data_IF_557792266775
#
_entry.id   IF_557792266775
#
_cell.length_a   1.000
_cell.length_b   1.000
_cell.length_c   1.000
_cell.angle_alpha   90.00
_cell.angle_beta   90.00
_cell.angle_gamma   90.00
#
_symmetry.space_group_name_H-M   'P 1'
#
loop_
_entity.id
_entity.type
_entity.pdbx_description
1 polymer ?
#
# COMPACT_ATOMS: atom_id res chain seq x y z
N UNK A 1 20.37 5.51 19.75
CA UNK A 1 21.84 5.52 19.17
C UNK A 1 22.31 4.33 19.88
N UNK A 2 23.09 3.66 19.15
CA UNK A 2 24.02 2.35 19.42
C UNK A 2 24.90 1.88 18.78
N UNK A 3 25.66 1.18 19.02
CA UNK A 3 26.85 0.30 18.73
C UNK A 3 26.08 -0.66 17.45
N UNK A 4 26.05 -1.06 16.04
CA UNK A 4 25.75 -2.42 14.93
C UNK A 4 26.31 -3.40 15.47
N UNK A 5 25.70 -4.64 15.94
CA UNK A 5 26.22 -6.16 16.12
C UNK A 5 25.16 -6.83 15.32
N UNK A 6 25.68 -7.56 14.48
CA UNK A 6 25.25 -8.46 13.74
C UNK A 6 24.90 -10.26 14.87
N UNK A 7 23.75 -10.69 14.30
CA UNK A 7 23.54 -11.51 14.74
C UNK A 7 24.01 -12.67 14.16
N UNK A 8 24.23 -13.51 15.12
CA UNK A 8 24.39 -14.83 14.28
C UNK A 8 23.66 -16.08 15.30
N UNK A 9 23.28 -16.94 14.58
CA UNK A 9 21.85 -18.11 15.17
C UNK A 9 23.12 -19.68 15.17
N UNK A 10 22.62 -20.76 15.40
CA UNK A 10 22.89 -21.68 14.65
C UNK A 10 22.36 -22.64 13.45
N UNK A 11 22.66 -21.48 12.15
CA UNK A 11 22.04 -22.20 11.24
C UNK A 11 23.02 -23.16 10.45
N UNK A 12 22.45 -24.14 10.15
CA UNK A 12 23.46 -25.82 9.83
C UNK A 12 22.43 -25.92 8.68
N UNK A 13 23.15 -27.09 7.68
CA UNK A 13 22.88 -27.74 6.45
C UNK A 13 21.95 -28.18 7.25
N UNK A 14 20.50 -28.24 6.60
CA UNK A 14 19.72 -29.33 7.46
C UNK A 14 18.33 -28.88 7.65
N UNK A 15 18.21 -27.73 8.92
CA UNK A 15 17.83 -26.85 9.30
C UNK A 15 16.58 -26.29 8.55
N UNK A 16 15.87 -25.62 8.95
CA UNK A 16 14.85 -24.81 8.26
C UNK A 16 15.33 -24.20 7.60
N UNK A 17 16.07 -23.00 8.36
CA UNK A 17 16.75 -22.22 7.82
C UNK A 17 18.35 -22.07 8.01
N UNK A 18 19.61 -22.36 6.57
CA UNK A 18 20.65 -22.62 6.65
C UNK A 18 21.26 -20.96 6.51
N UNK A 19 20.58 -20.15 7.18
CA UNK A 19 20.91 -18.51 7.00
C UNK A 19 21.34 -18.41 8.00
N UNK A 20 23.00 -17.97 9.36
CA UNK A 20 23.09 -17.53 10.63
C UNK A 20 22.66 -16.77 10.79
N UNK A 21 22.39 -16.01 10.28
CA UNK A 21 21.73 -14.12 10.41
C UNK A 21 20.69 -14.02 10.38
N UNK A 22 19.91 -14.86 10.59
CA UNK A 22 17.99 -14.55 10.12
C UNK A 22 17.29 -14.67 11.70
N UNK A 23 18.47 -15.13 12.61
CA UNK A 23 17.38 -15.46 13.74
C UNK A 23 16.09 -16.47 14.03
N UNK A 24 16.37 -17.47 13.11
CA UNK A 24 15.43 -18.48 13.43
C UNK A 24 16.14 -19.07 13.95
N UNK A 25 17.05 -19.95 14.88
CA UNK A 25 17.50 -20.77 15.86
C UNK A 25 18.08 -20.34 16.86
N UNK A 26 18.31 -21.01 17.60
CA UNK A 26 18.94 -20.34 19.19
C UNK A 26 20.33 -19.29 18.71
N UNK A 27 20.10 -18.38 19.05
CA UNK A 27 21.69 -17.09 18.55
C UNK A 27 22.74 -17.50 19.98
N UNK A 28 24.02 -17.82 19.13
CA UNK A 28 24.94 -18.14 19.67
C UNK A 28 26.01 -17.24 20.27
N UNK A 29 25.42 -15.73 19.68
CA UNK A 29 26.47 -14.15 20.35
C UNK A 29 25.79 -13.34 20.81
N UNK A 30 24.62 -14.14 21.66
CA UNK A 30 23.57 -13.32 22.76
C UNK A 30 24.53 -11.86 23.28
N UNK A 31 25.78 -12.46 23.84
CA UNK A 31 26.50 -11.68 24.95
C UNK A 31 27.27 -10.36 23.97
N UNK A 32 27.19 -10.56 22.53
CA UNK A 32 27.39 -9.58 21.91
C UNK A 32 26.37 -8.68 21.17
N UNK A 33 25.04 -9.12 21.19
CA UNK A 33 24.11 -8.02 20.95
C UNK A 33 23.50 -7.48 22.00
N UNK A 34 23.83 -7.65 23.48
CA UNK A 34 23.82 -6.77 24.33
C UNK A 34 23.56 -5.46 24.93
N UNK A 35 22.63 -4.94 24.45
CA UNK A 35 22.90 -3.05 24.71
C UNK A 35 23.18 -2.61 23.51
N UNK A 36 22.76 -3.31 22.09
CA UNK A 36 23.16 -3.08 20.90
C UNK A 36 21.82 -2.95 20.01
N UNK A 37 21.95 -2.12 18.92
CA UNK A 37 21.12 -2.30 17.79
C UNK A 37 21.78 -3.82 16.72
N UNK A 38 21.00 -4.66 16.63
CA UNK A 38 21.17 -6.13 16.48
C UNK A 38 20.69 -5.99 14.55
N UNK A 39 21.52 -6.38 13.88
CA UNK A 39 21.32 -6.84 12.75
C UNK A 39 20.88 -7.73 12.01
N UNK A 40 19.50 -8.19 11.63
CA UNK A 40 19.57 -9.29 11.17
C UNK A 40 18.86 -9.58 9.64
N UNK A 41 19.10 -10.42 8.90
CA UNK A 41 18.49 -10.96 7.99
C UNK A 41 16.66 -11.66 7.94
N UNK A 42 16.02 -10.62 7.14
CA UNK A 42 14.79 -11.41 6.82
C UNK A 42 15.06 -12.58 6.11
N UNK A 43 13.97 -14.07 6.41
CA UNK A 43 13.99 -15.38 5.85
C UNK A 43 12.85 -16.02 6.90
N UNK A 44 12.66 -17.37 6.67
CA UNK A 44 12.07 -18.39 7.25
C UNK A 44 11.10 -18.07 7.86
N UNK A 45 11.94 -17.93 9.30
CA UNK A 45 10.68 -17.44 10.22
C UNK A 45 9.87 -16.15 10.47
N UNK A 46 8.95 -15.53 11.30
CA UNK A 46 8.29 -14.80 11.62
C UNK A 46 9.00 -13.39 11.75
N UNK A 47 9.05 -11.88 11.53
CA UNK A 47 9.26 -11.49 11.97
C UNK A 47 9.20 -10.64 13.17
N UNK A 48 8.42 -11.23 13.93
CA UNK A 48 7.83 -10.86 15.70
C UNK A 48 9.03 -11.41 16.33
N UNK A 49 8.88 -13.07 15.84
CA UNK A 49 9.79 -13.82 16.40
C UNK A 49 11.18 -13.54 16.63
N UNK A 50 11.73 -13.35 15.19
CA UNK A 50 12.95 -12.86 15.02
C UNK A 50 13.64 -11.80 16.05
N UNK A 51 12.54 -10.49 16.07
CA UNK A 51 12.74 -9.58 17.18
C UNK A 51 12.49 -9.68 18.35
N UNK A 52 11.50 -10.53 18.72
CA UNK A 52 11.57 -11.28 20.17
C UNK A 52 13.00 -11.81 20.69
N UNK A 53 13.84 -12.40 19.77
CA UNK A 53 14.54 -13.23 20.12
C UNK A 53 15.76 -12.93 20.25
N UNK A 54 16.05 -11.47 19.06
CA UNK A 54 16.96 -10.26 19.66
C UNK A 54 17.13 -9.52 20.86
N UNK A 55 16.17 -9.16 21.15
CA UNK A 55 15.10 -8.55 22.17
C UNK A 55 15.65 -9.42 23.79
N UNK A 56 15.44 -10.87 23.98
CA UNK A 56 15.61 -11.18 24.62
C UNK A 56 17.28 -11.76 24.57
N UNK A 57 18.18 -11.21 23.57
CA UNK A 57 19.38 -11.61 23.83
C UNK A 57 19.87 -9.96 24.28
N UNK A 58 18.80 -9.43 24.75
CA UNK A 58 19.30 -7.53 24.78
C UNK A 58 19.82 -6.43 24.09
N UNK A 59 19.28 -6.76 22.40
CA UNK A 59 19.37 -5.73 21.79
C UNK A 59 18.28 -4.40 22.08
N UNK A 60 18.56 -3.39 22.25
CA UNK A 60 17.65 -2.21 22.15
C UNK A 60 16.92 -1.55 21.12
N UNK A 61 17.42 -2.35 19.77
CA UNK A 61 16.75 -2.18 18.11
C UNK A 61 17.19 -3.38 17.35
N UNK A 62 16.18 -3.48 16.50
CA UNK A 62 16.61 -4.37 15.17
C UNK A 62 16.68 -3.66 14.06
N UNK A 63 17.62 -3.96 13.09
CA UNK A 63 17.44 -3.40 11.89
C UNK A 63 17.47 -4.72 11.13
N UNK A 64 16.32 -4.98 10.11
CA UNK A 64 15.83 -6.26 9.65
C UNK A 64 16.42 -5.80 8.18
N UNK A 65 17.38 -6.65 7.67
CA UNK A 65 17.45 -6.39 6.17
C UNK A 65 16.72 -7.52 5.50
N UNK A 66 16.23 -7.10 3.73
CA UNK A 66 15.22 -7.55 3.16
C UNK A 66 16.52 -8.75 2.17
N UNK A 67 16.01 -10.09 2.09
CA UNK A 67 16.56 -10.97 2.06
C UNK A 67 16.09 -11.54 0.23
N UNK A 68 15.32 -10.55 -0.20
CA UNK A 68 15.20 -9.96 -1.49
C UNK A 68 15.30 -8.92 -2.60
N UNK A 69 15.87 -8.64 -3.82
CA UNK A 69 15.88 -7.61 -4.50
C UNK A 69 14.84 -6.86 -4.21
N UNK A 70 15.24 -5.34 -3.93
CA UNK A 70 14.59 -4.05 -3.88
C UNK A 70 14.44 -3.79 -2.63
N UNK A 71 13.33 -3.17 -2.04
CA UNK A 71 13.31 -1.83 -0.81
C UNK A 71 13.18 -2.76 0.49
N UNK A 72 12.75 -1.54 1.19
CA UNK A 72 12.06 -2.37 2.60
C UNK A 72 10.61 -2.62 2.29
N UNK A 73 10.08 -3.43 2.79
CA UNK A 73 8.85 -3.86 3.11
C UNK A 73 8.04 -3.76 4.26
N UNK A 74 7.21 -3.82 4.58
CA UNK A 74 5.76 -3.81 5.79
C UNK A 74 6.35 -4.98 6.71
N UNK A 75 6.80 -4.91 7.85
CA UNK A 75 7.08 -6.18 8.51
C UNK A 75 5.94 -6.32 9.41
N UNK A 76 4.98 -7.90 9.02
CA UNK A 76 4.28 -8.20 9.97
C UNK A 76 4.25 -8.39 11.30
N UNK A 77 3.47 -8.40 12.46
CA UNK A 77 3.74 -8.57 14.09
C UNK A 77 3.88 -9.73 13.59
N UNK A 78 3.05 -10.99 13.29
CA UNK A 78 3.25 -12.47 13.29
C UNK A 78 2.63 -13.14 14.37
N UNK A 79 2.94 -14.08 15.20
CA UNK A 79 2.14 -14.63 16.61
C UNK A 79 2.95 -13.90 18.03
N UNK A 80 4.63 -13.03 17.79
CA UNK A 80 5.28 -13.05 19.04
C UNK A 80 5.36 -11.64 18.75
N UNK A 81 4.66 -10.87 17.80
CA UNK A 81 5.06 -9.38 17.83
C UNK A 81 4.44 -8.65 18.36
N UNK A 82 3.26 -8.86 19.37
CA UNK A 82 2.60 -8.36 20.84
C UNK A 82 3.96 -8.33 21.85
N UNK A 83 4.57 -8.98 22.19
CA UNK A 83 5.44 -8.97 22.86
C UNK A 83 6.68 -8.16 22.65
N UNK A 84 6.63 -7.81 21.25
CA UNK A 84 8.50 -6.69 21.21
C UNK A 84 7.92 -5.63 21.41
N UNK A 85 9.20 -5.10 22.55
CA UNK A 85 8.64 -3.69 23.49
C UNK A 85 9.92 -2.92 22.69
N UNK A 86 11.28 -3.46 21.76
CA UNK A 86 11.97 -2.54 21.04
C UNK A 86 11.91 -2.08 19.84
N UNK A 87 12.09 -0.78 18.96
CA UNK A 87 11.98 -0.31 17.87
C UNK A 87 12.74 -1.46 16.77
N UNK A 88 11.91 -1.46 15.45
CA UNK A 88 12.52 -2.09 14.60
C UNK A 88 12.15 -1.69 12.92
N UNK A 89 13.29 -1.69 12.33
CA UNK A 89 13.12 -1.32 10.63
C UNK A 89 13.66 -2.23 10.19
N UNK A 90 13.16 -2.13 8.55
CA UNK A 90 13.86 -3.05 7.62
C UNK A 90 14.49 -2.23 6.64
N UNK A 91 15.73 -2.36 6.00
CA UNK A 91 16.54 -1.36 5.32
C UNK A 91 16.61 -2.41 3.66
N UNK A 92 16.74 -2.14 2.54
CA UNK A 92 16.67 -2.69 1.34
C UNK A 92 18.03 -3.71 1.41
N UNK A 93 17.69 -5.00 0.25
CA UNK A 93 18.38 -6.07 0.25
C UNK A 93 20.13 -5.31 0.10
N UNK A 94 20.02 -4.56 -0.55
CA UNK A 94 21.78 -3.71 -1.40
C UNK A 94 22.41 -3.21 0.31
N UNK A 95 21.82 -2.29 0.41
CA UNK A 95 21.89 -1.36 1.86
C UNK A 95 22.57 -2.55 3.17
N UNK A 96 21.38 -3.07 2.78
CA UNK A 96 21.77 -4.55 4.20
C UNK A 96 22.71 -5.29 3.91
N UNK A 97 23.20 -5.70 2.61
CA UNK A 97 24.37 -6.84 2.95
C UNK A 97 25.46 -5.94 2.54
N UNK A 98 25.73 -4.97 2.13
CA UNK A 98 26.47 -4.16 2.15
C UNK A 98 27.16 -3.71 4.02
N UNK A 99 25.79 -3.13 5.17
CA UNK A 99 26.27 -3.28 6.19
C UNK A 99 26.75 -4.35 6.95
N UNK A 100 26.34 -5.70 6.48
CA UNK A 100 26.68 -7.24 7.15
C UNK A 100 28.11 -7.31 6.37
N UNK A 101 28.44 -6.57 5.02
CA UNK A 101 29.55 -7.30 4.72
C UNK A 101 30.79 -6.67 6.07
N UNK A 102 30.38 -5.17 6.45
CA UNK A 102 31.43 -4.41 6.83
C UNK A 102 31.67 -4.78 8.14
N UNK A 103 30.39 -5.25 9.16
CA UNK A 103 30.48 -5.95 10.45
C UNK A 103 30.57 -6.65 10.61
N UNK A 104 30.63 -7.67 9.25
CA UNK A 104 31.39 -9.45 8.91
C UNK A 104 33.21 -8.99 9.02
N UNK A 105 33.74 -7.79 8.57
CA UNK A 105 35.17 -7.06 8.34
C UNK A 105 35.59 -6.73 9.62
N UNK A 106 34.97 -6.77 10.93
CA UNK A 106 34.92 -5.80 12.14
C UNK A 106 35.05 -4.63 12.44
N UNK A 107 34.38 -4.23 11.49
CA UNK A 107 34.27 -2.68 11.40
C UNK A 107 33.37 -2.14 12.55
N UNK A 108 33.65 -1.24 13.29
CA UNK A 108 32.65 -0.57 14.74
C UNK A 108 31.84 0.38 13.74
N UNK A 109 30.24 0.18 13.81
CA UNK A 109 29.51 1.26 13.40
C UNK A 109 28.11 1.53 14.16
N UNK A 110 28.69 3.34 14.81
CA UNK A 110 27.65 3.67 15.48
C UNK A 110 26.77 3.89 14.71
N UNK A 111 25.07 3.47 14.85
CA UNK A 111 24.19 4.20 14.66
C UNK A 111 23.11 4.96 15.26
N UNK A 112 21.99 5.57 14.58
CA UNK A 112 20.56 5.80 15.61
C UNK A 112 19.69 5.78 14.66
N UNK A 113 18.51 4.96 15.31
CA UNK A 113 17.08 4.94 14.62
C UNK A 113 16.05 6.26 15.35
N UNK A 114 15.75 6.75 14.57
CA UNK A 114 14.89 7.82 14.77
C UNK A 114 13.45 7.90 14.33
N UNK A 115 12.78 7.52 14.89
CA UNK A 115 11.18 7.36 14.73
C UNK A 115 10.61 9.14 14.40
N UNK A 116 11.03 9.29 12.86
CA UNK A 116 10.66 10.81 12.26
C UNK A 116 9.41 11.04 12.29
N UNK A 117 8.51 9.73 11.88
CA UNK A 117 6.89 9.82 11.89
C UNK A 117 6.36 10.28 12.98
N UNK A 118 5.66 11.33 13.12
CA UNK A 118 4.65 12.06 13.96
C UNK A 118 3.84 11.07 13.31
N UNK A 119 3.69 9.70 14.53
CA UNK A 119 2.49 8.73 13.81
C UNK A 119 1.02 9.80 14.09
N UNK A 120 0.41 10.23 12.80
CA UNK A 120 -0.54 10.78 12.65
C UNK A 120 -1.97 9.68 12.58
N UNK A 121 -2.72 10.14 13.32
CA UNK A 121 -4.21 9.31 13.63
C UNK A 121 -5.03 9.12 12.26
N UNK A 122 -4.90 7.73 12.21
CA UNK A 122 -5.89 7.83 10.19
C UNK A 122 -7.03 8.24 10.79
N UNK A 123 -7.90 8.43 11.66
CA UNK A 123 -8.94 8.90 11.72
C UNK A 123 -9.38 10.63 11.72
N UNK A 124 -8.00 11.10 11.28
CA UNK A 124 -8.33 12.20 11.37
C UNK A 124 -7.40 12.73 9.70
N UNK A 125 -7.06 11.34 9.03
CA UNK A 125 -7.23 11.72 7.00
C UNK A 125 -8.46 11.57 6.58
N UNK A 126 -8.82 12.76 5.94
CA UNK A 126 -9.86 12.93 5.46
C UNK A 126 -10.60 11.51 4.30
N UNK A 127 -9.17 11.73 3.35
CA UNK A 127 -9.19 10.44 2.36
C UNK A 127 -8.98 9.21 2.95
N UNK A 128 -8.41 8.82 3.71
CA UNK A 128 -8.48 7.35 4.82
C UNK A 128 -10.37 7.32 5.14
N UNK A 129 -10.55 8.33 5.98
CA UNK A 129 -12.39 8.01 5.96
C UNK A 129 -13.58 7.95 5.03
N UNK A 130 -12.89 8.49 3.82
CA UNK A 130 -14.20 8.95 2.54
C UNK A 130 -13.57 7.41 1.88
N UNK A 131 -12.46 6.62 1.92
CA UNK A 131 -12.37 5.73 1.37
C UNK A 131 -12.87 4.20 2.01
N UNK A 132 -12.61 3.99 3.41
CA UNK A 132 -13.40 3.59 4.62
C UNK A 132 -14.84 3.49 4.13
N UNK A 133 -15.97 4.64 4.28
CA UNK A 133 -17.03 4.97 3.45
C UNK A 133 -17.36 4.54 1.90
N UNK A 134 -16.03 5.00 1.12
CA UNK A 134 -16.28 3.76 -0.09
C UNK A 134 -16.43 2.42 -0.24
N UNK A 135 -16.32 1.83 0.46
CA UNK A 135 -16.53 0.28 0.62
C UNK A 135 -18.08 -0.06 0.99
N UNK A 136 -18.60 0.77 1.76
CA UNK A 136 -19.85 0.77 2.15
C UNK A 136 -20.37 1.12 0.59
N UNK A 137 -20.03 2.00 0.10
CA UNK A 137 -21.15 2.36 -0.89
C UNK A 137 -20.85 1.54 -2.21
N UNK A 138 -19.63 1.15 -2.95
CA UNK A 138 -19.69 -0.82 -3.44
C UNK A 138 -20.37 -1.52 -2.90
N UNK A 139 -19.82 -2.35 -2.09
CA UNK A 139 -20.51 -3.41 -1.57
C UNK A 139 -22.04 -3.20 -0.82
N UNK A 140 -22.68 -2.14 -1.34
CA UNK A 140 -24.09 -1.85 -1.41
C UNK A 140 -24.55 -1.62 -2.48
N UNK A 141 -24.04 -1.21 -3.37
CA UNK A 141 -24.24 -1.29 -4.43
C UNK A 141 -24.45 -2.37 -5.58
N UNK A 142 -23.18 -2.78 -6.01
CA UNK A 142 -23.19 -3.79 -6.91
C UNK A 142 -23.37 -5.00 -6.22
N UNK A 143 -24.40 -5.62 -6.82
CA UNK A 143 -25.46 -6.78 -6.79
C UNK A 143 -26.40 -6.46 -5.73
N UNK A 144 -26.50 -5.18 -5.17
CA UNK A 144 -27.75 -4.96 -3.99
C UNK A 144 -27.42 -5.05 -2.74
N UNK A 145 -28.21 -4.22 -2.05
CA UNK A 145 -27.79 -4.35 -0.90
C UNK A 145 -27.25 -5.56 0.26
N UNK A 146 -27.80 -6.83 -0.22
CA UNK A 146 -27.92 -8.31 0.86
C UNK A 146 -26.75 -8.67 0.09
N UNK A 147 -25.70 -8.38 -0.67
CA UNK A 147 -24.60 -8.98 -1.99
C UNK A 147 -23.64 -8.22 -1.03
N UNK A 148 -23.32 -8.21 -0.57
CA UNK A 148 -21.97 -7.72 0.61
C UNK A 148 -20.54 -8.04 0.36
N UNK A 149 -20.74 -9.51 -0.05
CA UNK A 149 -19.13 -10.14 -0.90
C UNK A 149 -19.21 -10.11 -2.38
N UNK A 150 -19.77 -9.51 -2.68
CA UNK A 150 -20.18 -9.55 -4.55
C UNK A 150 -18.82 -8.96 -5.20
N UNK A 151 -17.83 -7.91 -4.71
CA UNK A 151 -16.66 -7.83 -5.31
C UNK A 151 -15.34 -9.05 -5.15
N UNK A 152 -15.52 -9.88 -4.51
CA UNK A 152 -14.49 -11.11 -4.05
C UNK A 152 -14.27 -11.74 -5.54
N UNK A 153 -13.35 -11.15 -6.39
CA UNK A 153 -12.72 -12.07 -7.23
C UNK A 153 -11.61 -11.40 -7.01
N UNK A 154 -10.46 -12.14 -8.38
CA UNK A 154 -9.44 -11.98 -8.82
C UNK A 154 -8.84 -10.48 -9.17
N UNK A 155 -9.83 -9.72 -10.27
CA UNK A 155 -9.74 -8.49 -10.66
C UNK A 155 -10.60 -7.62 -9.35
N UNK A 156 -10.87 -7.82 -8.22
CA UNK A 156 -11.46 -6.88 -7.13
C UNK A 156 -11.06 -5.53 -7.08
N UNK A 157 -12.09 -4.61 -7.46
CA UNK A 157 -12.11 -3.01 -7.34
C UNK A 157 -12.52 -2.62 -6.27
N UNK A 158 -12.56 -3.13 -5.31
CA UNK A 158 -13.27 -2.60 -3.94
C UNK A 158 -12.13 -1.73 -3.16
N UNK A 159 -11.47 -2.10 -3.26
CA UNK A 159 -9.94 -0.91 -2.71
C UNK A 159 -10.24 0.76 -4.07
N UNK A 160 -10.02 0.36 -4.97
CA UNK A 160 -10.25 1.16 -6.24
C UNK A 160 -10.97 1.76 -6.23
N UNK A 161 -12.77 1.63 -6.09
CA UNK A 161 -13.78 2.74 -5.98
C UNK A 161 -13.54 3.05 -4.41
N UNK A 162 -12.72 2.56 -3.82
CA UNK A 162 -12.82 3.31 -2.08
C UNK A 162 -11.77 4.89 -2.25
N UNK A 163 -10.64 4.39 -2.96
CA UNK A 163 -9.58 5.35 -3.61
C UNK A 163 -9.62 6.63 -4.35
N UNK A 164 -10.98 6.04 -5.31
CA UNK A 164 -11.55 7.16 -6.11
C UNK A 164 -12.53 8.27 -5.49
N UNK A 165 -13.45 7.41 -4.32
CA UNK A 165 -14.12 8.05 -3.79
C UNK A 165 -13.19 9.05 -2.63
N UNK A 166 -12.30 8.64 -1.82
CA UNK A 166 -11.60 9.49 -1.63
C UNK A 166 -11.13 10.34 -2.34
N UNK A 167 -10.68 10.69 -3.58
CA UNK A 167 -9.75 11.29 -4.28
C UNK A 167 -11.13 12.55 -4.91
N UNK A 168 -12.12 11.92 -5.07
CA UNK A 168 -13.60 12.73 -5.35
C UNK A 168 -13.96 13.70 -4.71
N UNK A 169 -13.68 13.32 -2.99
CA UNK A 169 -14.58 14.09 -2.27
C UNK A 169 -13.49 15.04 -1.94
N UNK A 170 -12.43 14.60 -2.13
CA UNK A 170 -11.48 15.51 -1.73
C UNK A 170 -10.89 16.62 -2.57
N UNK A 171 -11.22 16.96 -4.11
CA UNK A 171 -10.58 17.56 -4.88
C UNK A 171 -11.58 18.77 -5.09
N UNK A 172 -10.31 20.09 -5.52
CA UNK A 172 -10.62 20.96 -5.34
C UNK A 172 -10.86 21.77 -6.50
N UNK A 173 -11.16 22.59 -6.60
CA UNK A 173 -11.30 23.79 -7.68
C UNK A 173 -9.62 23.91 -8.46
N UNK A 174 -8.71 24.41 -7.42
CA UNK A 174 -7.27 24.54 -8.16
C UNK A 174 -6.33 23.43 -8.39
N UNK A 175 -6.82 22.16 -7.84
CA UNK A 175 -6.40 20.86 -8.62
C UNK A 175 -6.47 21.00 -10.38
N UNK A 176 -5.33 20.15 -10.31
CA UNK A 176 -5.35 20.14 -11.94
C UNK A 176 -5.00 18.71 -12.36
N UNK A 177 -4.55 18.19 -13.62
CA UNK A 177 -4.25 16.91 -13.89
C UNK A 177 -3.01 16.88 -13.42
N UNK A 178 -1.93 17.77 -13.76
CA UNK A 178 -0.75 17.85 -13.40
C UNK A 178 0.16 17.50 -12.30
N UNK A 179 -1.08 17.99 -10.94
CA UNK A 179 -1.18 18.06 -9.94
C UNK A 179 -0.91 15.74 -9.18
N UNK A 180 -0.01 15.49 -9.01
CA UNK A 180 -0.18 14.32 -8.39
C UNK A 180 -0.75 13.83 -7.22
N UNK A 181 -1.72 13.02 -6.65
CA UNK A 181 -2.17 13.00 -5.59
C UNK A 181 -2.38 11.48 -4.86
N UNK A 182 -1.46 11.50 -3.68
CA UNK A 182 -1.44 10.20 -2.91
C UNK A 182 -2.62 9.93 -1.96
N UNK A 183 -2.62 8.93 -1.86
CA UNK A 183 -3.67 8.24 -0.59
C UNK A 183 -3.10 7.90 0.39
N UNK A 184 -3.77 8.68 1.60
CA UNK A 184 -3.55 8.38 2.84
C UNK A 184 -2.08 9.11 3.39
N UNK A 185 -1.87 10.43 2.70
CA UNK A 185 -0.81 11.24 2.71
C UNK A 185 -0.61 11.79 3.99
N UNK A 186 -1.64 12.26 4.67
CA UNK A 186 -1.84 13.02 5.81
C UNK A 186 -1.49 11.91 6.85
N UNK A 187 -1.50 10.89 7.04
CA UNK A 187 -1.32 9.73 8.36
C UNK A 187 0.12 9.21 7.99
N UNK A 188 0.38 9.09 6.78
CA UNK A 188 2.35 8.92 6.13
C UNK A 188 2.79 10.29 6.26
N UNK A 189 2.44 11.22 7.06
CA UNK A 189 3.23 12.86 7.46
C UNK A 189 3.73 12.80 6.41
N UNK A 190 3.71 12.84 4.71
CA UNK A 190 3.82 13.31 3.54
C UNK A 190 2.70 14.55 3.05
N UNK A 191 3.32 14.99 2.10
CA UNK A 191 2.63 16.32 1.20
C UNK A 191 1.22 15.61 0.72
N UNK A 192 0.54 16.05 0.00
CA UNK A 192 -0.84 15.93 -0.58
C UNK A 192 -0.41 14.90 -1.84
N UNK A 193 0.66 15.15 -2.40
CA UNK A 193 1.60 14.97 -3.90
C UNK A 193 2.53 13.91 -3.49
N UNK A 194 2.89 13.47 -2.57
CA UNK A 194 3.23 12.58 -2.05
C UNK A 194 2.91 10.66 -2.60
N UNK A 195 3.44 9.95 -2.69
CA UNK A 195 3.16 8.83 -2.75
C UNK A 195 1.82 8.41 -2.00
N UNK A 196 1.73 8.11 -0.79
CA UNK A 196 1.06 7.99 0.07
C UNK A 196 1.38 6.46 0.65
N UNK A 197 0.09 5.63 0.18
CA UNK A 197 0.30 3.93 0.45
C UNK A 197 -0.11 3.04 -1.06
N UNK A 198 0.48 3.68 -1.92
CA UNK A 198 -0.15 3.28 -3.10
C UNK A 198 1.20 2.56 -3.78
N UNK A 199 1.55 2.17 -5.02
CA UNK A 199 2.15 2.39 -5.94
C UNK A 199 3.06 3.43 -6.81
N UNK A 200 2.41 4.23 -6.33
CA UNK A 200 2.75 5.49 -6.81
C UNK A 200 1.00 6.38 -6.95
N UNK A 201 1.06 7.53 -6.54
CA UNK A 201 0.35 8.52 -6.65
C UNK A 201 -0.27 8.81 -7.86
N UNK A 202 -2.02 9.22 -7.64
CA UNK A 202 -3.24 8.91 -8.67
C UNK A 202 -2.42 10.53 -9.95
N UNK A 203 -2.65 9.60 -11.15
CA UNK A 203 -1.82 11.31 -12.02
C UNK A 203 -2.55 10.54 -13.44
N UNK A 204 -2.37 11.36 -14.32
CA UNK A 204 -3.28 10.99 -15.46
C UNK A 204 -1.65 11.58 -16.34
N UNK A 205 -0.42 12.22 -15.98
CA UNK A 205 0.87 12.04 -16.23
C UNK A 205 1.68 10.71 -16.39
N UNK A 206 1.90 10.14 -17.69
CA UNK A 206 2.22 8.25 -17.55
C UNK A 206 4.12 8.60 -17.13
N UNK A 207 4.49 9.68 -16.89
CA UNK A 207 5.74 10.17 -16.27
C UNK A 207 5.45 9.91 -15.14
N UNK A 208 4.35 9.75 -13.72
CA UNK A 208 4.09 9.70 -12.47
C UNK A 208 3.66 8.79 -12.69
N UNK A 209 2.86 8.21 -13.31
CA UNK A 209 1.63 6.89 -12.69
C UNK A 209 1.54 6.10 -14.35
N UNK A 210 2.08 4.74 -14.42
CA UNK A 210 2.25 4.58 -15.45
C UNK A 210 1.90 2.98 -15.64
N UNK A 211 1.67 3.08 -14.36
CA UNK A 211 0.07 1.50 -14.45
C UNK A 211 -1.06 1.49 -15.19
N UNK A 212 -0.77 0.35 -15.97
CA UNK A 212 -2.21 0.05 -17.03
C UNK A 212 -2.42 -1.32 -16.27
N UNK A 213 -3.85 -1.79 -16.93
CA UNK A 213 -4.42 -3.20 -16.80
C UNK A 213 -3.56 -4.27 -16.75
N UNK A 214 -2.45 -3.92 -17.31
CA UNK A 214 -1.33 -5.27 -17.81
C UNK A 214 -0.76 -5.76 -16.66
N UNK A 215 -0.34 -4.27 -15.74
CA UNK A 215 0.09 -4.78 -14.72
C UNK A 215 -0.06 -5.49 -13.13
N UNK A 216 -1.42 -6.00 -13.54
CA UNK A 216 -2.33 -6.45 -12.81
C UNK A 216 -1.65 -8.20 -12.79
N UNK A 217 -1.14 -8.57 -14.64
CA UNK A 217 -0.65 -9.59 -14.33
C UNK A 217 0.76 -10.26 -12.99
N UNK A 218 1.31 -9.00 -12.79
CA UNK A 218 2.69 -8.92 -12.25
C UNK A 218 2.15 -8.91 -10.66
N UNK A 219 1.53 -9.94 -10.18
CA UNK A 219 0.82 -9.94 -8.34
C UNK A 219 2.21 -10.03 -7.70
N UNK A 220 3.52 -9.99 -8.09
CA UNK A 220 4.49 -9.74 -7.17
C UNK A 220 4.57 -8.25 -6.75
N UNK A 221 4.43 -7.09 -7.88
CA UNK A 221 4.53 -5.45 -7.75
C UNK A 221 2.59 -5.42 -7.62
N UNK A 222 2.15 -5.94 -8.41
CA UNK A 222 0.52 -5.31 -7.69
C UNK A 222 -0.31 -6.59 -7.33
N UNK A 223 -0.30 -6.17 -5.90
CA UNK A 223 -1.10 -7.36 -4.80
C UNK A 223 -2.43 -7.17 -4.62
N UNK A 224 -2.92 -7.99 -4.39
CA UNK A 224 -4.09 -8.14 -4.15
C UNK A 224 -4.71 -7.73 -2.46
N UNK A 225 -5.88 -7.09 -2.76
CA UNK A 225 -6.71 -6.73 -3.38
C UNK A 225 -6.08 -4.70 -3.34
N UNK A 226 -5.47 -4.50 -2.25
CA UNK A 226 -5.39 -2.85 -2.40
C UNK A 226 -4.34 -2.82 -4.02
N UNK A 227 -3.26 -3.36 -4.49
CA UNK A 227 -2.61 -3.11 -6.03
C UNK A 227 -3.58 -3.10 -6.88
N UNK A 228 -4.56 -4.17 -6.90
CA UNK A 228 -5.27 -4.15 -8.19
C UNK A 228 -6.63 -3.47 -8.24
N UNK A 229 -6.71 -2.98 -7.22
CA UNK A 229 -7.50 -1.97 -6.55
C UNK A 229 -7.11 -0.25 -7.07
N UNK A 230 -5.86 -0.35 -6.72
CA UNK A 230 -4.63 0.50 -7.60
C UNK A 230 -4.81 0.84 -8.68
N UNK A 231 -4.80 0.06 -9.61
CA UNK A 231 -4.97 -0.10 -11.12
C UNK A 231 -6.17 0.10 -11.33
N UNK A 232 -7.47 0.35 -11.09
CA UNK A 232 -8.69 0.31 -11.05
C UNK A 232 -8.86 1.77 -10.98
N UNK A 233 -8.49 1.99 -10.05
CA UNK A 233 -8.78 3.70 -9.65
C UNK A 233 -8.07 4.45 -10.49
N UNK A 234 -6.45 4.08 -11.05
CA UNK A 234 -6.01 5.06 -12.07
C UNK A 234 -6.96 5.11 -12.93
N UNK A 235 -7.51 4.20 -13.81
CA UNK A 235 -8.19 4.26 -15.38
C UNK A 235 -9.28 5.13 -14.66
N UNK A 236 -10.34 4.92 -13.48
CA UNK A 236 -10.76 5.84 -13.02
C UNK A 236 -10.87 7.19 -12.96
N UNK A 237 -9.18 7.36 -12.79
CA UNK A 237 -8.86 8.65 -12.29
C UNK A 237 -8.83 9.88 -13.58
N UNK A 238 -7.74 9.10 -14.05
CA UNK A 238 -7.94 9.48 -15.79
C UNK A 238 -9.14 9.67 -16.59
N UNK A 239 -10.13 9.29 -16.26
CA UNK A 239 -11.49 9.40 -16.74
C UNK A 239 -12.28 10.28 -16.11
N UNK A 240 -11.79 10.62 -14.63
CA UNK A 240 -12.40 11.98 -14.20
C UNK A 240 -12.08 13.14 -14.68
N UNK A 241 -10.53 13.17 -14.93
CA UNK A 241 -9.72 14.54 -15.42
C UNK A 241 -10.38 14.68 -17.04
N UNK A 242 -10.82 13.63 -17.76
CA UNK A 242 -11.35 14.03 -19.15
C UNK A 242 -12.61 14.42 -19.47
N UNK A 243 -13.74 14.18 -18.33
CA UNK A 243 -14.81 14.62 -18.25
C UNK A 243 -14.85 15.95 -17.60
N UNK A 244 -13.68 16.16 -16.46
CA UNK A 244 -13.47 17.55 -16.09
C UNK A 244 -13.09 18.70 -17.40
N UNK A 245 -12.32 17.93 -17.98
CA UNK A 245 -11.73 19.08 -19.28
C UNK A 245 -12.64 19.39 -20.30
N UNK A 246 -13.91 18.40 -20.16
CA UNK A 246 -14.84 18.41 -21.03
C UNK A 246 -15.93 19.85 -20.66
N UNK A 247 -16.54 19.17 -19.06
CA UNK A 247 -17.51 19.62 -19.01
C UNK A 247 -17.09 20.67 -17.93
N UNK A 248 -16.01 21.08 -17.50
CA UNK A 248 -15.32 22.14 -16.62
C UNK A 248 -16.03 21.18 -14.73
N UNK A 249 -15.11 21.94 -13.70
CA UNK A 249 -15.40 21.71 -12.17
C UNK A 249 -16.40 21.94 -11.64
N UNK A 250 -17.11 21.71 -10.84
CA UNK A 250 -18.54 22.08 -9.99
C UNK A 250 -17.71 22.30 -8.35
N UNK A 251 -18.18 23.13 -7.64
CA UNK A 251 -17.51 22.49 -6.10
C UNK A 251 -18.61 22.22 -5.33
N UNK A 252 -19.76 22.06 -6.24
CA UNK A 252 -21.21 21.73 -5.53
C UNK A 252 -21.11 20.30 -5.91
N UNK A 253 -20.34 19.58 -4.91
CA UNK A 253 -20.65 18.01 -5.04
C UNK A 253 -22.20 17.51 -5.38
N UNK A 254 -22.84 18.58 -4.85
CA UNK A 254 -24.52 17.82 -4.53
C UNK A 254 -25.21 17.94 -5.85
N UNK A 255 -25.50 19.26 -6.07
CA UNK A 255 -26.44 19.86 -7.36
C UNK A 255 -25.72 20.25 -7.94
N UNK A 256 -23.88 20.09 -8.57
CA UNK A 256 -23.61 20.92 -9.17
C UNK A 256 -23.69 19.86 -10.53
N UNK A 257 -23.59 20.71 -11.90
CA UNK A 257 -23.31 20.05 -13.01
C UNK A 257 -21.60 19.76 -13.76
N UNK A 258 -20.90 20.06 -12.95
CA UNK A 258 -19.25 19.76 -13.70
C UNK A 258 -18.98 18.58 -13.99
N UNK A 259 -17.66 18.09 -14.82
CA UNK A 259 -17.21 16.91 -15.09
C UNK A 259 -17.13 15.88 -13.91
N UNK A 260 -16.90 16.42 -12.83
CA UNK A 260 -16.87 15.58 -11.78
C UNK A 260 -18.30 15.34 -10.85
N UNK A 261 -19.03 15.72 -11.12
CA UNK A 261 -20.53 15.52 -10.49
C UNK A 261 -20.95 14.53 -11.36
N UNK A 262 -20.70 14.64 -12.97
CA UNK A 262 -21.24 13.62 -13.83
C UNK A 262 -20.72 12.20 -13.38
N UNK A 263 -19.15 12.36 -13.59
CA UNK A 263 -18.10 10.93 -13.75
C UNK A 263 -18.85 10.51 -12.35
N UNK A 264 -18.90 11.01 -10.96
CA UNK A 264 -19.34 10.74 -9.75
C UNK A 264 -20.78 9.57 -10.33
N UNK A 265 -21.97 10.65 -10.36
CA UNK A 265 -23.42 10.03 -10.90
C UNK A 265 -23.13 8.62 -11.52
N UNK A 266 -22.33 8.89 -13.32
CA UNK A 266 -21.93 7.53 -13.77
C UNK A 266 -21.44 6.07 -12.92
N UNK A 267 -20.10 6.73 -12.40
CA UNK A 267 -19.80 5.26 -11.31
C UNK A 267 -20.64 4.81 -10.42
N UNK A 268 -21.37 5.78 -10.09
CA UNK A 268 -22.51 4.81 -9.22
C UNK A 268 -23.66 4.71 -9.46
N UNK A 269 -23.82 5.01 -10.83
CA UNK A 269 -25.11 4.42 -11.58
C UNK A 269 -24.46 2.95 -12.11
N UNK A 270 -23.20 2.91 -12.67
CA UNK A 270 -22.21 1.96 -12.98
C UNK A 270 -22.48 0.63 -12.08
N UNK A 271 -21.74 0.88 -10.83
CA UNK A 271 -21.80 -0.20 -9.43
C UNK A 271 -23.38 -0.48 -9.63
N UNK A 272 -24.40 -0.03 -9.57
CA UNK A 272 -25.83 -0.83 -9.26
C UNK A 272 -26.01 -1.33 -10.94
N UNK A 273 -25.59 -1.29 -11.98
CA UNK A 273 -25.75 -2.41 -13.21
C UNK A 273 -24.53 -3.04 -13.22
N UNK A 274 -23.39 -3.23 -12.29
CA UNK A 274 -22.42 -4.08 -12.60
C UNK A 274 -22.91 -5.79 -12.09
N UNK A 275 -22.60 -6.72 -12.78
CA UNK A 275 -23.51 -7.63 -12.30
C UNK A 275 -21.93 -8.52 -11.22
N UNK A 276 -22.35 -9.22 -9.89
CA UNK A 276 -21.78 -10.04 -9.21
C UNK A 276 -20.63 -10.42 -9.54
N UNK A 277 -19.41 -10.15 -8.88
CA UNK A 277 -17.95 -10.67 -9.48
C UNK A 277 -17.64 -9.97 -10.44
N UNK A 278 -17.85 -8.65 -10.78
CA UNK A 278 -17.37 -8.01 -11.90
C UNK A 278 -15.77 -7.86 -12.10
N UNK A 279 -15.22 -8.08 -13.08
CA UNK A 279 -13.79 -7.90 -13.78
C UNK A 279 -13.83 -6.05 -13.99
N UNK A 280 -12.98 -5.84 -14.65
CA UNK A 280 -12.62 -4.60 -15.19
C UNK A 280 -13.41 -4.34 -16.20
N UNK A 281 -12.98 -5.18 -17.43
CA UNK A 281 -13.90 -4.90 -18.61
C UNK A 281 -15.94 -5.08 -17.63
N UNK A 282 -15.92 -6.04 -17.36
CA UNK A 282 -17.11 -5.99 -16.94
C UNK A 282 -17.86 -4.57 -16.46
N UNK A 283 -16.87 -3.74 -15.58
CA UNK A 283 -17.27 -2.83 -14.92
C UNK A 283 -17.02 -1.30 -15.95
N UNK A 284 -16.25 -1.93 -16.87
CA UNK A 284 -16.15 -0.53 -18.19
C UNK A 284 -17.57 -0.65 -18.83
N UNK A 285 -17.72 -1.69 -18.58
CA UNK A 285 -19.18 -2.34 -20.37
C UNK A 285 -20.12 -1.34 -19.12
N UNK A 286 -20.58 -1.59 -18.26
CA UNK A 286 -21.17 -0.90 -17.24
C UNK A 286 -21.44 0.33 -17.29
N UNK A 287 -20.14 1.13 -17.46
CA UNK A 287 -19.92 2.70 -17.54
C UNK A 287 -20.42 3.38 -18.70
N UNK A 288 -20.27 2.07 -20.05
CA UNK A 288 -20.11 2.67 -21.26
C UNK A 288 -21.71 2.33 -21.58
N UNK A 289 -22.57 1.41 -21.55
CA UNK A 289 -23.41 1.26 -21.53
C UNK A 289 -24.72 2.40 -21.04
N UNK A 290 -24.48 2.81 -20.08
CA UNK A 290 -25.25 4.37 -19.34
C UNK A 290 -24.62 5.49 -20.03
N UNK A 291 -23.91 5.71 -20.30
CA UNK A 291 -23.05 7.07 -20.95
C UNK A 291 -23.50 6.84 -22.59
N UNK A 292 -23.65 5.56 -23.25
CA UNK A 292 -24.39 5.68 -24.35
C UNK A 292 -25.44 4.96 -24.88
N UNK A 293 -26.99 5.27 -23.77
CA UNK A 293 -27.88 4.51 -24.57
C UNK A 293 -28.50 5.21 -25.56
N UNK A 294 -28.04 6.14 -26.66
CA UNK A 294 -28.98 6.46 -27.29
C UNK A 294 -28.07 6.32 -28.47
N UNK A 295 -26.97 5.89 -28.69
CA UNK A 295 -26.78 4.90 -29.88
C UNK A 295 -27.45 3.07 -30.34
N UNK A 296 -27.99 2.92 -29.95
CA UNK A 296 -28.62 1.59 -30.08
C UNK A 296 -29.98 1.58 -30.56
N UNK A 297 -30.64 2.89 -30.31
CA UNK A 297 -31.77 2.93 -31.01
C UNK A 297 -31.84 3.89 -32.35
N UNK A 298 -30.54 3.96 -33.32
CA UNK A 298 -30.25 4.72 -34.29
C UNK A 298 -29.79 3.65 -35.35
N UNK A 299 -29.66 2.55 -35.54
CA UNK A 299 -30.11 1.56 -36.53
C UNK A 299 -31.67 0.85 -36.99
#
# INVERSE_FOLDING_TARGET
TGVLALLYDQGELGEESPDPHDACQTIINATDLAGNIVVIRRGTCEFGTKILAAENAGAIAVIMVNNEPGGPITMGAGVDGGSVTIPSIMISQADGEALIAQLQAGETIDASLINASNYTDSDYDNEIIAHEYGHGISNRLMGGAQAAGCMQNDEQQGEGFSDWFGLMITLGENDSPSLPRGVATYSAGQSPTGVGIRNAPYSPDFAINDYTYADTNNTAAVSQPHGVGFVFATMLWDLTWLFIDEYGFDPDLTNGNGGNNMIMQLVIDGLKLAPCSSGFVDMRLSLIHISEPTRLHGI
#
